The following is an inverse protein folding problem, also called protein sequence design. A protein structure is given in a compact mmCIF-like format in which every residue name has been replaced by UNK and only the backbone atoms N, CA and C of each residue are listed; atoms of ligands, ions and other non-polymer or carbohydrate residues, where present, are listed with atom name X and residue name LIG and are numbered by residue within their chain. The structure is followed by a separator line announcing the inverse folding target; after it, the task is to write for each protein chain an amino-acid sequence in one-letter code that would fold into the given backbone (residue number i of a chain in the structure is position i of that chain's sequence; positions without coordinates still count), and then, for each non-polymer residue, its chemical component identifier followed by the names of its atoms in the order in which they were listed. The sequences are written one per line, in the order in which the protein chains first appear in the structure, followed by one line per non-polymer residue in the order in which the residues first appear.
data_IF_925139526342
#
_entry.id   IF_925139526342
#
_cell.length_a   1.000
_cell.length_b   1.000
_cell.length_c   1.000
_cell.angle_alpha   90.00
_cell.angle_beta   90.00
_cell.angle_gamma   90.00
#
_symmetry.space_group_name_H-M   'P 1'
#
loop_
_entity.id
_entity.type
_entity.pdbx_description
1 polymer ?
#
# COMPACT_ATOMS: atom_id res chain seq x y z
N UNK A 1 0.03 -1.52 19.42
CA UNK A 1 1.13 -1.31 17.97
C UNK A 1 -0.27 -2.44 16.86
N UNK A 2 0.04 -1.46 16.55
CA UNK A 2 -0.78 -2.06 14.86
C UNK A 2 0.48 -3.37 14.46
N UNK A 3 0.72 -4.46 14.11
CA UNK A 3 1.48 -5.19 13.78
C UNK A 3 1.33 -5.11 12.00
N UNK A 4 2.20 -5.37 11.87
CA UNK A 4 2.77 -4.84 10.31
C UNK A 4 1.51 -5.60 9.15
N UNK A 5 0.37 -6.41 9.81
CA UNK A 5 -0.93 -6.53 9.17
C UNK A 5 -1.84 -5.53 9.26
N UNK A 6 -1.85 -5.04 9.87
CA UNK A 6 -2.93 -4.24 9.84
C UNK A 6 -2.28 -2.92 10.06
N UNK A 7 -3.53 -1.59 9.71
CA UNK A 7 -3.04 -0.61 9.79
C UNK A 7 -4.61 0.65 10.40
N UNK A 8 -4.16 1.66 11.04
CA UNK A 8 -5.09 2.39 11.78
C UNK A 8 -4.90 4.03 11.51
N UNK A 9 -4.43 4.09 10.04
CA UNK A 9 -5.00 5.32 9.56
C UNK A 9 -5.59 5.39 8.18
N UNK A 10 -6.79 6.02 7.85
CA UNK A 10 -7.91 5.58 6.85
C UNK A 10 -6.70 6.11 5.25
N UNK A 11 -6.95 5.96 4.20
CA UNK A 11 -6.92 6.26 3.44
C UNK A 11 -5.21 6.36 3.15
N UNK A 12 -4.43 5.67 4.45
CA UNK A 12 -2.64 5.92 4.56
C UNK A 12 -2.19 4.88 3.23
N UNK A 13 -1.63 5.71 1.99
CA UNK A 13 -0.85 4.67 1.38
C UNK A 13 0.53 4.03 1.57
N UNK A 14 0.49 2.26 1.40
CA UNK A 14 1.13 1.63 1.97
C UNK A 14 1.29 0.33 0.95
N UNK A 15 2.16 -0.48 1.52
CA UNK A 15 2.06 -1.70 0.55
C UNK A 15 1.04 -3.02 1.25
N UNK A 16 0.58 -3.74 0.11
CA UNK A 16 -0.07 -4.82 0.71
C UNK A 16 0.94 -5.60 1.37
N UNK A 17 0.60 -6.70 2.46
CA UNK A 17 1.52 -7.65 3.41
C UNK A 17 2.67 -8.68 2.27
N UNK A 18 1.99 -8.83 1.39
CA UNK A 18 2.80 -9.74 0.47
C UNK A 18 4.03 -8.99 0.05
N UNK A 19 3.94 -7.63 -0.32
CA UNK A 19 5.09 -7.19 -1.11
C UNK A 19 4.66 -7.16 -2.62
N UNK A 20 3.19 -7.54 -3.04
CA UNK A 20 3.20 -7.54 -4.16
C UNK A 20 2.63 -6.35 -4.79
N UNK A 21 1.80 -5.70 -4.16
CA UNK A 21 0.93 -4.13 -4.71
C UNK A 21 1.13 -3.14 -3.62
N UNK A 22 1.10 -2.02 -4.29
CA UNK A 22 0.82 -0.91 -3.67
C UNK A 22 -0.94 -0.71 -3.27
N UNK A 23 -1.36 -0.29 -2.58
CA UNK A 23 -2.87 -0.37 -1.63
C UNK A 23 -3.02 1.13 -0.43
N UNK A 24 -3.70 0.92 -0.41
CA UNK A 24 -4.27 2.01 1.03
C UNK A 24 -5.13 1.55 2.12
N UNK A 25 -4.99 1.92 3.08
CA UNK A 25 -5.40 1.31 4.53
C UNK A 25 -6.50 1.33 3.95
N UNK A 26 -7.97 0.25 4.33
CA UNK A 26 -9.34 0.08 4.29
C UNK A 26 -10.15 0.33 5.49
N UNK A 27 -9.42 1.18 6.56
CA UNK A 27 -10.09 1.79 7.37
C UNK A 27 -11.35 2.98 6.92
N UNK A 28 -12.42 2.48 7.64
CA UNK A 28 -13.35 3.31 7.32
C UNK A 28 -14.28 3.81 8.23
N UNK A 29 -15.34 4.56 8.39
CA UNK A 29 -16.46 4.74 9.49
C UNK A 29 -17.61 3.79 8.60
N UNK A 30 -18.14 3.03 9.48
CA UNK A 30 -19.44 2.52 9.15
C UNK A 30 -20.52 3.26 9.52
N UNK A 31 -21.61 3.32 8.77
CA UNK A 31 -23.26 3.60 8.83
C UNK A 31 -23.97 3.26 9.97
N UNK A 32 -23.32 2.27 10.47
CA UNK A 32 -23.89 0.86 11.82
C UNK A 32 -23.23 0.66 12.94
N UNK A 33 -23.45 0.47 13.97
CA UNK A 33 -22.18 -0.04 14.89
C UNK A 33 -21.43 -1.52 14.54
N UNK A 34 -20.34 -1.55 14.47
CA UNK A 34 -19.62 -2.79 14.33
C UNK A 34 -19.84 -3.94 15.98
N UNK A 35 -20.35 -5.76 15.10
CA UNK A 35 -20.61 -5.93 16.35
C UNK A 35 -19.37 -5.93 17.06
N UNK A 36 -19.75 -6.28 18.80
CA UNK A 36 -18.29 -5.81 19.81
C UNK A 36 -17.77 -6.53 19.73
N UNK A 37 -17.54 -7.82 19.39
CA UNK A 37 -16.57 -9.06 19.37
C UNK A 37 -15.50 -8.48 17.99
N UNK A 38 -15.88 -7.45 17.25
CA UNK A 38 -14.64 -6.59 16.34
C UNK A 38 -14.32 -5.36 15.86
N UNK A 39 -14.92 -4.91 17.44
CA UNK A 39 -14.00 -3.64 17.79
C UNK A 39 -12.80 -2.96 18.49
N UNK A 40 -11.93 -2.78 17.32
CA UNK A 40 -10.62 -2.83 17.75
C UNK A 40 -10.18 -1.45 18.10
N UNK A 41 -11.55 -0.01 17.98
CA UNK A 41 -11.07 1.80 17.84
C UNK A 41 -11.99 1.82 19.04
N UNK A 42 -11.18 2.88 19.98
CA UNK A 42 -12.29 3.36 20.51
C UNK A 42 -13.81 3.63 20.51
N UNK A 43 -14.32 3.64 19.74
CA UNK A 43 -15.71 3.78 19.33
C UNK A 43 -16.18 2.52 18.78
N UNK A 44 -17.32 2.33 18.23
CA UNK A 44 -17.92 1.40 17.90
C UNK A 44 -18.45 1.68 16.24
N UNK A 45 -17.97 2.43 15.14
CA UNK A 45 -18.20 2.65 14.17
C UNK A 45 -16.99 2.58 13.07
N UNK A 46 -15.81 2.51 13.83
CA UNK A 46 -14.00 2.51 13.28
C UNK A 46 -13.74 1.43 12.84
N UNK A 47 -13.95 0.90 11.67
CA UNK A 47 -13.39 -0.59 11.60
C UNK A 47 -12.74 -0.85 9.67
N UNK A 48 -12.03 -1.77 9.49
CA UNK A 48 -11.74 -2.24 8.01
C UNK A 48 -13.27 -2.24 7.21
N UNK A 49 -12.91 -2.37 6.05
CA UNK A 49 -14.42 -2.11 5.04
C UNK A 49 -14.91 -3.71 4.90
N UNK A 50 -13.71 -4.47 5.10
CA UNK A 50 -14.70 -6.05 4.68
C UNK A 50 -15.01 -6.52 5.95
N UNK A 51 -16.25 -6.93 5.89
CA UNK A 51 -16.76 -7.39 7.33
C UNK A 51 -16.59 -9.03 7.02
N UNK A 52 -15.95 -9.66 6.18
CA UNK A 52 -15.41 -10.93 6.70
C UNK A 52 -13.60 -10.98 6.37
N UNK A 53 -13.29 -9.82 6.69
CA UNK A 53 -11.87 -10.07 7.74
C UNK A 53 -12.00 -9.35 9.09
N UNK A 54 -13.07 -9.67 9.91
CA UNK A 54 -14.18 -9.56 11.36
C UNK A 54 -13.60 -7.95 11.16
N UNK A 55 -13.58 -6.77 10.28
CA UNK A 55 -13.55 -5.42 10.51
C UNK A 55 -12.01 -5.23 11.01
N UNK A 56 -11.27 -5.97 10.71
CA UNK A 56 -9.67 -5.62 10.83
C UNK A 56 -9.15 -4.84 9.66
N UNK A 57 -8.79 -3.44 9.42
CA UNK A 57 -8.38 -2.97 8.76
C UNK A 57 -7.31 -3.14 8.28
N UNK A 58 -6.77 -3.59 6.87
CA UNK A 58 -5.20 -3.79 6.58
C UNK A 58 -5.20 -3.01 4.96
N UNK A 59 -3.88 -3.14 4.46
CA UNK A 59 -3.72 -2.25 3.29
C UNK A 59 -4.38 -3.49 2.28
N UNK A 60 -5.47 -2.56 1.64
CA UNK A 60 -5.91 -3.20 0.71
C UNK A 60 -5.18 -2.72 -0.93
N UNK A 61 -4.96 -3.84 -1.82
CA UNK A 61 -4.64 -3.84 -3.00
C UNK A 61 -5.55 -2.78 -3.90
N UNK A 62 -5.21 -1.55 -4.64
CA UNK A 62 -5.21 -0.91 -5.58
C UNK A 62 -5.60 -1.04 -7.07
N UNK A 63 -6.52 -0.89 -7.70
CA UNK A 63 -6.30 -1.47 -9.09
C UNK A 63 -4.92 -0.40 -9.40
N UNK A 64 -4.52 -1.22 -10.51
CA UNK A 64 -3.38 -0.68 -11.01
C UNK A 64 -1.97 -0.63 -9.90
N UNK A 65 -2.14 -1.04 -9.08
CA UNK A 65 -1.59 -1.28 -7.78
C UNK A 65 -0.38 -2.31 -8.30
N UNK A 66 -0.56 -3.17 -8.73
CA UNK A 66 0.03 -4.82 -8.57
C UNK A 66 1.04 -4.23 -9.59
N UNK A 67 2.61 -4.64 -8.60
CA UNK A 67 3.90 -4.34 -9.17
C UNK A 67 4.56 -5.30 -10.07
N UNK A 68 4.04 -6.58 -9.95
CA UNK A 68 4.06 -7.74 -10.46
C UNK A 68 3.67 -8.02 -12.44
N UNK A 69 2.69 -6.45 -12.67
CA UNK A 69 2.41 -6.55 -13.68
C UNK A 69 2.99 -5.69 -14.16
N UNK A 70 3.23 -5.72 -16.18
CA UNK A 70 3.82 -4.31 -16.57
C UNK A 70 2.92 -3.30 -17.62
N UNK A 71 1.94 -4.10 -17.46
CA UNK A 71 0.63 -3.37 -17.54
C UNK A 71 -0.08 -1.96 -16.88
N UNK A 72 0.83 -2.04 -15.38
CA UNK A 72 0.42 -1.08 -14.43
C UNK A 72 1.28 0.45 -14.11
N UNK A 73 2.43 -0.18 -15.53
CA UNK A 73 3.48 0.67 -15.40
C UNK A 73 2.47 2.52 -15.52
N UNK A 74 3.30 3.33 -14.99
CA UNK A 74 2.65 4.76 -15.06
C UNK A 74 2.87 5.65 -16.10
N UNK A 75 2.07 5.85 -16.88
CA UNK A 75 2.43 6.94 -18.22
C UNK A 75 3.15 7.73 -18.02
N UNK A 76 3.36 8.99 -16.56
CA UNK A 76 4.07 9.59 -15.81
C UNK A 76 4.60 8.81 -14.86
N UNK A 77 6.16 8.95 -14.55
CA UNK A 77 6.75 7.67 -13.87
C UNK A 77 7.50 8.99 -13.02
N UNK A 78 6.38 9.58 -11.90
CA UNK A 78 6.89 10.56 -11.16
C UNK A 78 7.74 10.09 -9.65
N UNK A 79 7.58 8.63 -9.99
CA UNK A 79 8.09 7.89 -8.23
C UNK A 79 9.07 6.93 -8.88
N UNK A 80 9.78 6.56 -9.75
CA UNK A 80 10.78 5.95 -10.58
C UNK A 80 10.46 5.01 -10.37
N UNK A 81 9.17 4.25 -10.20
CA UNK A 81 8.85 2.76 -10.31
C UNK A 81 9.09 2.17 -11.31
N UNK A 82 9.18 0.67 -11.11
CA UNK A 82 9.54 -0.28 -12.47
C UNK A 82 8.56 -1.03 -11.59
N UNK A 83 8.02 -2.60 -13.35
CA UNK A 83 7.09 -2.94 -12.91
C UNK A 83 7.50 -3.95 -14.00
N UNK A 84 7.23 -5.39 -13.52
CA UNK A 84 7.29 -6.80 -13.84
C UNK A 84 7.66 -7.95 -12.71
N UNK A 85 7.75 -9.10 -12.92
CA UNK A 85 7.86 -10.46 -12.26
C UNK A 85 8.56 -10.25 -11.03
N UNK A 86 9.42 -9.96 -11.08
CA UNK A 86 10.64 -9.43 -9.59
C UNK A 86 10.37 -8.47 -9.62
N UNK A 87 9.17 -7.39 -9.40
CA UNK A 87 9.03 -5.93 -8.64
C UNK A 87 8.18 -6.07 -7.40
N UNK A 88 8.58 -5.31 -6.67
CA UNK A 88 7.91 -5.37 -5.41
C UNK A 88 7.28 -4.01 -5.03
N UNK A 89 6.66 -3.82 -3.85
CA UNK A 89 6.16 -2.77 -3.07
C UNK A 89 7.01 -2.28 -2.29
N UNK A 90 7.57 -1.29 -1.85
CA UNK A 90 8.38 -0.38 -1.18
C UNK A 90 7.15 0.76 -0.42
N UNK A 91 7.49 0.80 0.36
CA UNK A 91 7.32 2.34 1.64
C UNK A 91 8.40 2.98 0.62
N UNK A 92 8.53 4.58 0.25
CA UNK A 92 9.12 5.00 -0.46
C UNK A 92 8.73 6.50 -0.16
N UNK A 93 9.78 7.69 -0.47
CA UNK A 93 9.75 8.90 -0.73
C UNK A 93 10.39 9.87 -2.05
N UNK A 94 10.45 8.16 -2.53
CA UNK A 94 11.28 8.76 -3.94
C UNK A 94 10.08 9.64 -4.62
N UNK A 95 10.60 10.49 -5.44
CA UNK A 95 10.51 11.22 -6.27
C UNK A 95 11.59 12.07 -7.28
N UNK A 96 10.83 12.19 -8.57
CA UNK A 96 11.67 12.65 -9.98
C UNK A 96 10.79 13.91 -10.54
N UNK A 97 11.38 15.07 -10.74
CA UNK A 97 11.04 15.79 -11.54
C UNK A 97 11.16 15.94 -13.22
N UNK A 98 10.06 15.79 -13.64
CA UNK A 98 9.39 15.11 -15.04
C UNK A 98 8.67 16.84 -15.56
N UNK A 99 9.45 17.67 -17.02
CA UNK A 99 8.79 18.36 -17.55
C UNK A 99 8.95 20.00 -16.13
N UNK A 100 9.48 19.88 -15.48
CA UNK A 100 9.10 21.20 -14.66
C UNK A 100 8.30 20.50 -13.36
N UNK A 101 7.46 19.33 -13.40
CA UNK A 101 6.39 19.29 -12.35
C UNK A 101 7.42 17.76 -11.46
N UNK A 102 6.58 17.91 -10.31
CA UNK A 102 6.79 16.45 -9.57
C UNK A 102 5.46 16.92 -8.16
N UNK A 103 5.38 15.57 -7.89
CA UNK A 103 4.29 15.10 -6.52
C UNK A 103 4.50 16.44 -5.57
N UNK A 104 3.39 16.75 -4.67
CA UNK A 104 3.51 17.44 -4.01
C UNK A 104 3.99 16.44 -2.36
N UNK A 105 3.70 15.45 -2.51
CA UNK A 105 3.53 14.43 -1.71
C UNK A 105 4.87 13.32 -2.50
N UNK A 106 5.67 12.93 -1.43
CA UNK A 106 6.68 12.24 -1.54
C UNK A 106 6.54 10.84 -1.22
N UNK A 107 5.98 11.05 0.08
CA UNK A 107 5.98 9.62 0.93
C UNK A 107 4.67 8.83 0.20
N UNK A 108 5.18 7.38 0.24
CA UNK A 108 3.73 6.22 -0.05
C UNK A 108 4.13 5.19 -0.17
N UNK A 109 3.24 4.66 -0.97
CA UNK A 109 3.51 2.86 -2.03
C UNK A 109 4.00 3.09 -3.21
N UNK A 110 5.46 2.57 -3.69
CA UNK A 110 5.94 2.90 -5.19
C UNK A 110 6.04 1.04 -5.19
N UNK A 111 6.56 0.67 -6.31
CA UNK A 111 7.13 -0.25 -7.20
C UNK A 111 8.45 0.00 -7.88
N UNK A 112 9.35 -1.47 -7.22
CA UNK A 112 10.53 -1.19 -7.32
C UNK A 112 10.94 -3.04 -8.07
N UNK A 113 11.86 -3.44 -8.72
CA UNK A 113 12.83 -4.04 -9.47
C UNK A 113 13.27 -4.74 -8.10
N UNK A 114 13.54 -5.41 -7.77
CA UNK A 114 14.35 -6.67 -6.86
C UNK A 114 15.01 -7.58 -7.44
N UNK A 115 16.63 -7.76 -7.02
CA UNK A 115 17.46 -8.59 -6.75
C UNK A 115 17.58 -9.29 -6.15
N UNK A 116 17.26 -10.66 -5.75
CA UNK A 116 18.01 -11.61 -3.86
C UNK A 116 19.16 -11.97 -4.41
N UNK A 117 19.72 -11.60 -3.42
CA UNK A 117 21.51 -12.27 -3.60
C UNK A 117 21.39 -12.89 -1.68
N UNK A 118 22.19 -13.69 -1.47
CA UNK A 118 22.86 -14.57 -0.10
C UNK A 118 23.09 -13.50 0.66
N UNK A 119 21.99 -13.44 1.97
CA UNK A 119 21.66 -11.98 2.95
C UNK A 119 21.38 -10.61 2.58
N UNK A 120 21.02 -10.54 1.13
CA UNK A 120 20.86 -9.09 1.01
C UNK A 120 19.73 -8.58 -0.44
N UNK A 121 18.72 -7.85 -0.52
CA UNK A 121 17.87 -7.91 -1.42
C UNK A 121 18.69 -6.04 -1.85
N UNK A 122 18.59 -6.21 -3.43
CA UNK A 122 19.01 -4.88 -4.05
C UNK A 122 17.88 -4.64 -4.75
N UNK A 123 17.44 -3.23 -4.54
CA UNK A 123 16.13 -2.96 -5.00
C UNK A 123 16.56 -1.69 -6.59
N UNK A 124 16.23 -1.96 -7.34
CA UNK A 124 16.46 -0.78 -8.75
C UNK A 124 17.47 -2.40 -9.42
N UNK A 125 17.86 -1.77 -10.57
CA UNK A 125 18.51 -2.59 -11.75
C UNK A 125 20.01 -1.33 -11.62
#
# INVERSE_FOLDING_TARGET
AASGEFCTTSLESSCTVDRLSRGFCNLITHDAPIPAEYRYFGDDVSGGYIPTSDYCPFVQAVAGGDCTSESNMPEINYRAESYGASSRCFESSLKQIIDGRTLAVSSGAACYAIACGVGHVRIGL
#
